data_IF_922113756953
#
_entry.id   IF_922113756953
#
_cell.length_a   1.000
_cell.length_b   1.000
_cell.length_c   1.000
_cell.angle_alpha   90.00
_cell.angle_beta   90.00
_cell.angle_gamma   90.00
#
_symmetry.space_group_name_H-M   'P 1'
#
loop_
_entity.id
_entity.type
_entity.pdbx_description
1 polymer ?
#
# COMPACT_ATOMS: atom_id res chain seq x y z
N UNK A 1 10.89 -6.38 -22.83
CA UNK A 1 10.41 -6.65 -21.75
C UNK A 1 10.20 -7.70 -21.49
N UNK A 2 9.92 -8.71 -20.83
CA UNK A 2 9.28 -10.29 -21.10
C UNK A 2 7.76 -10.30 -20.83
N UNK A 3 7.03 -10.96 -20.64
CA UNK A 3 5.75 -10.92 -20.67
C UNK A 3 5.48 -11.12 -19.32
N UNK A 4 6.32 -12.27 -18.33
CA UNK A 4 6.32 -12.39 -17.12
C UNK A 4 6.69 -11.29 -15.99
N UNK A 5 7.99 -10.10 -16.63
CA UNK A 5 8.40 -9.19 -16.27
C UNK A 5 7.08 -8.27 -16.44
N UNK A 6 6.70 -7.87 -17.45
CA UNK A 6 5.67 -6.91 -17.47
C UNK A 6 4.25 -7.08 -16.69
N UNK A 7 4.40 -8.15 -15.85
CA UNK A 7 2.62 -8.84 -14.95
C UNK A 7 3.33 -8.63 -14.01
N UNK A 8 4.66 -8.78 -13.60
CA UNK A 8 4.79 -8.73 -12.27
C UNK A 8 5.34 -7.17 -12.21
N UNK A 9 5.51 -6.54 -12.78
CA UNK A 9 6.14 -4.71 -12.54
C UNK A 9 4.33 -4.56 -12.67
N UNK A 10 3.00 -4.95 -13.78
CA UNK A 10 2.03 -3.94 -13.66
C UNK A 10 1.32 -4.18 -12.73
N UNK A 11 1.22 -5.49 -11.96
CA UNK A 11 0.60 -5.69 -10.54
C UNK A 11 0.96 -4.53 -9.30
N UNK A 12 2.14 -4.90 -9.09
CA UNK A 12 3.10 -3.76 -8.13
C UNK A 12 2.64 -2.28 -8.19
N UNK A 13 2.67 -1.99 -9.89
CA UNK A 13 2.18 -0.76 -10.11
C UNK A 13 0.88 -0.23 -9.28
N UNK A 14 -0.14 -1.31 -9.60
CA UNK A 14 -1.56 -1.46 -9.26
C UNK A 14 -1.77 -1.33 -7.91
N UNK A 15 -0.91 -2.23 -7.22
CA UNK A 15 -0.80 -2.46 -6.15
C UNK A 15 -0.27 -0.97 -5.22
N UNK A 16 0.74 -0.76 -5.55
CA UNK A 16 1.60 0.88 -4.87
C UNK A 16 0.59 1.70 -5.23
N UNK A 17 -0.42 1.80 -6.44
CA UNK A 17 -1.50 3.23 -6.53
C UNK A 17 -2.21 3.01 -5.47
N UNK A 18 -2.75 1.95 -5.49
CA UNK A 18 -3.84 1.44 -4.06
C UNK A 18 -3.58 1.84 -2.84
N UNK A 19 -2.18 1.79 -2.49
CA UNK A 19 -1.45 2.16 -0.89
C UNK A 19 -1.55 3.33 -0.84
N UNK A 20 -0.92 4.33 -1.85
CA UNK A 20 -1.12 5.90 -2.28
C UNK A 20 -2.60 6.56 -1.98
N UNK A 21 -3.51 5.68 -2.48
CA UNK A 21 -4.68 5.96 -2.61
C UNK A 21 -5.40 5.89 -0.96
N UNK A 22 -5.24 4.89 -0.28
CA UNK A 22 -5.53 4.59 1.09
C UNK A 22 -4.68 5.61 2.39
N UNK A 23 -3.46 5.78 2.03
CA UNK A 23 -3.14 7.07 2.39
C UNK A 23 -3.57 8.45 1.97
N UNK A 24 -3.70 8.21 1.21
CA UNK A 24 -4.61 9.72 1.16
C UNK A 24 -5.60 9.79 1.66
N UNK A 25 -6.42 9.24 1.69
CA UNK A 25 -7.87 9.17 2.03
C UNK A 25 -8.01 8.50 3.99
N UNK A 26 -8.65 9.57 4.52
CA UNK A 26 -8.58 9.52 5.56
C UNK A 26 -9.98 8.61 6.45
N UNK A 27 -10.41 7.70 5.52
CA UNK A 27 -11.35 6.52 5.68
C UNK A 27 -12.55 6.42 4.82
N UNK A 28 -12.53 6.60 3.90
CA UNK A 28 -13.51 6.79 2.66
C UNK A 28 -13.92 5.33 2.20
N UNK A 29 -12.77 4.30 1.90
CA UNK A 29 -13.20 2.78 1.35
C UNK A 29 -12.04 1.99 1.71
N UNK A 30 -12.35 0.90 2.50
CA UNK A 30 -11.32 0.62 2.97
C UNK A 30 -12.34 -0.97 2.71
N UNK A 31 -12.06 -2.16 2.58
CA UNK A 31 -12.58 -3.47 2.66
C UNK A 31 -11.35 -4.09 3.76
N UNK A 32 -12.45 -4.56 4.58
CA UNK A 32 -11.72 -5.34 6.17
C UNK A 32 -11.70 -6.96 5.32
N UNK A 33 -10.54 -7.34 5.57
CA UNK A 33 -10.57 -8.96 4.97
C UNK A 33 -9.92 -9.58 5.56
N UNK A 34 -9.26 -9.23 7.37
CA UNK A 34 -9.09 -10.21 8.40
C UNK A 34 -8.37 -9.41 9.63
N UNK A 35 -8.70 -10.14 10.93
CA UNK A 35 -8.82 -9.24 11.92
C UNK A 35 -7.06 -9.23 11.82
N UNK A 36 -6.73 -7.71 12.74
CA UNK A 36 -4.78 -7.37 12.62
C UNK A 36 -4.78 -8.32 14.53
N UNK A 37 -3.76 -9.03 14.79
CA UNK A 37 -3.58 -9.51 15.73
C UNK A 37 -2.48 -8.09 16.45
N UNK A 38 -3.16 -7.80 17.53
CA UNK A 38 -1.87 -6.70 18.14
C UNK A 38 -1.62 -7.56 19.66
N UNK A 39 -0.37 -6.83 19.70
CA UNK A 39 0.08 -7.65 21.34
C UNK A 39 -1.02 -7.06 22.35
N UNK A 40 -1.04 -8.14 22.84
CA UNK A 40 -1.76 -7.92 24.11
C UNK A 40 -1.64 -6.89 24.79
N UNK A 41 -0.55 -6.66 26.00
CA UNK A 41 -0.47 -5.56 26.62
C UNK A 41 -0.46 -4.18 26.27
N UNK A 42 0.39 -3.81 24.55
CA UNK A 42 0.12 -2.78 24.13
C UNK A 42 -1.83 -2.34 24.12
N UNK A 43 -2.55 -3.36 23.58
CA UNK A 43 -4.20 -2.94 23.40
C UNK A 43 -4.61 -3.11 24.65
N UNK A 44 -4.25 -3.99 25.61
CA UNK A 44 -4.73 -3.42 27.00
C UNK A 44 -4.20 -2.00 27.89
N UNK A 45 -3.14 -1.54 27.40
CA UNK A 45 -2.68 -0.50 28.54
C UNK A 45 -3.01 0.53 27.50
N UNK A 46 -3.19 0.59 26.64
CA UNK A 46 -3.59 1.74 25.60
C UNK A 46 -5.17 1.84 25.58
N UNK A 47 -5.91 0.85 25.79
CA UNK A 47 -7.70 0.63 25.84
C UNK A 47 -7.92 1.07 27.46
N UNK A 48 -7.00 1.26 28.11
CA UNK A 48 -7.08 1.37 29.97
C UNK A 48 -6.74 2.60 30.00
N UNK A 49 -5.74 3.50 29.73
CA UNK A 49 -5.39 4.15 29.52
C UNK A 49 -5.83 5.52 28.52
N UNK A 50 -6.33 5.35 27.58
CA UNK A 50 -6.34 6.29 26.63
C UNK A 50 -7.96 6.31 25.46
N UNK A 51 -8.56 4.80 26.14
CA UNK A 51 -10.36 4.58 25.39
C UNK A 51 -10.10 4.01 24.50
N UNK A 52 -11.03 3.13 23.85
CA UNK A 52 -11.03 2.58 22.49
C UNK A 52 -10.89 3.53 21.12
N UNK A 53 -11.75 4.03 20.81
CA UNK A 53 -10.82 5.15 19.85
C UNK A 53 -9.47 5.81 19.68
N UNK A 54 -9.05 5.87 21.00
CA UNK A 54 -7.56 6.20 20.58
C UNK A 54 -6.64 4.89 20.47
N UNK A 55 -7.11 3.70 21.06
CA UNK A 55 -6.54 2.22 20.75
C UNK A 55 -6.48 2.23 19.41
N UNK A 56 -8.33 2.73 18.75
CA UNK A 56 -8.25 1.91 16.81
C UNK A 56 -7.12 2.83 16.45
N UNK A 57 -6.86 4.40 16.35
CA UNK A 57 -6.65 5.67 15.56
C UNK A 57 -4.85 4.86 15.89
N UNK A 58 -4.34 4.89 16.85
CA UNK A 58 -3.17 3.91 17.67
C UNK A 58 -2.51 2.51 16.56
N UNK A 59 -3.89 1.61 16.44
CA UNK A 59 -3.32 0.83 15.59
C UNK A 59 -3.41 0.93 14.05
N UNK A 60 -4.21 2.26 13.93
CA UNK A 60 -4.42 2.59 12.18
C UNK A 60 -3.15 3.16 11.77
N UNK A 61 -2.59 4.41 12.79
CA UNK A 61 -1.56 4.84 12.46
C UNK A 61 0.07 3.86 12.86
N UNK A 62 -0.05 2.97 12.98
CA UNK A 62 0.74 1.79 13.25
C UNK A 62 0.87 1.28 11.56
N UNK A 63 -0.35 0.68 10.91
CA UNK A 63 -0.66 0.33 10.20
C UNK A 63 -0.04 0.91 8.68
N UNK A 64 -0.38 2.36 8.86
CA UNK A 64 -0.17 3.12 7.94
C UNK A 64 1.45 3.56 8.04
N UNK A 65 2.17 3.44 8.90
CA UNK A 65 3.65 3.50 9.00
C UNK A 65 4.19 2.38 8.26
N UNK A 66 3.65 0.85 8.78
CA UNK A 66 4.27 -0.40 8.10
C UNK A 66 4.00 -0.23 6.68
N UNK A 67 2.58 -0.07 6.23
CA UNK A 67 2.66 0.44 4.58
C UNK A 67 3.07 1.19 3.60
N UNK A 68 3.38 2.56 4.04
CA UNK A 68 4.62 3.34 4.20
C UNK A 68 5.83 3.11 3.55
N UNK A 69 6.73 2.68 4.43
CA UNK A 69 8.01 1.93 4.43
C UNK A 69 7.89 0.74 3.73
N UNK A 70 6.72 -0.10 3.86
CA UNK A 70 6.75 -1.45 2.78
C UNK A 70 6.72 -1.15 1.34
N UNK A 71 5.94 -0.06 0.83
CA UNK A 71 5.52 0.27 -0.65
C UNK A 71 6.97 1.35 -0.73
N UNK A 72 7.48 1.90 -0.34
CA UNK A 72 8.73 2.43 -0.24
C UNK A 72 9.92 1.59 -1.00
N UNK A 73 10.00 -0.15 0.10
CA UNK A 73 10.56 -1.24 -0.17
C UNK A 73 10.23 -1.80 -1.75
N UNK A 74 9.02 -2.13 -1.65
CA UNK A 74 8.29 -2.40 -3.47
C UNK A 74 8.58 -1.89 -4.41
N UNK A 75 8.59 -0.48 -4.40
CA UNK A 75 9.08 0.90 -5.38
C UNK A 75 10.70 0.46 -5.55
N UNK A 76 11.25 0.14 -4.95
CA UNK A 76 12.59 0.44 -4.75
C UNK A 76 13.20 -0.79 -5.79
N UNK A 77 12.76 -2.22 -5.17
CA UNK A 77 12.83 -3.36 -6.07
C UNK A 77 12.39 -3.36 -6.51
N UNK A 78 11.32 -3.15 -7.25
CA UNK A 78 10.72 -3.26 -8.63
C UNK A 78 11.14 -2.29 -9.33
N UNK A 79 11.64 -1.12 -9.18
CA UNK A 79 11.29 -0.09 -9.86
C UNK A 79 12.71 0.41 -10.24
N UNK A 80 13.62 0.59 -9.23
CA UNK A 80 14.49 0.97 -8.78
C UNK A 80 14.58 2.85 -8.71
N UNK A 81 14.00 3.40 -9.77
CA UNK A 81 14.03 4.96 -9.96
C UNK A 81 12.89 5.20 -10.38
N UNK A 82 12.68 6.71 -10.28
CA UNK A 82 11.60 7.17 -10.43
C UNK A 82 11.45 7.43 -12.00
N UNK A 83 12.69 7.47 -12.73
CA UNK A 83 12.94 7.35 -14.29
C UNK A 83 12.66 6.00 -14.78
N UNK A 84 12.43 4.84 -14.20
CA UNK A 84 12.07 3.34 -14.68
C UNK A 84 10.51 2.95 -14.48
N UNK A 85 10.10 3.96 -13.33
CA UNK A 85 8.60 3.94 -13.41
C UNK A 85 8.19 4.66 -13.91
N UNK A 86 8.36 6.11 -14.51
CA UNK A 86 7.90 6.76 -15.86
C UNK A 86 7.89 5.81 -17.50
N UNK A 87 9.43 5.60 -17.44
CA UNK A 87 9.38 4.61 -18.94
C UNK A 87 8.32 3.70 -18.32
N UNK A 88 7.88 2.53 -17.82
CA UNK A 88 7.23 1.49 -17.15
C UNK A 88 5.99 2.16 -18.08
N UNK A 89 4.73 3.07 -16.65
CA UNK A 89 3.76 4.15 -17.40
C UNK A 89 3.94 4.18 -18.87
N UNK A 90 4.45 4.37 -19.41
CA UNK A 90 4.72 4.67 -20.50
C UNK A 90 4.46 3.63 -21.63
N UNK A 91 5.07 2.33 -21.47
CA UNK A 91 4.90 0.97 -22.11
C UNK A 91 3.53 0.54 -21.34
N UNK A 92 2.62 0.89 -20.47
CA UNK A 92 1.83 0.70 -20.42
C UNK A 92 0.39 1.55 -21.02
N UNK A 93 0.65 2.74 -21.27
CA UNK A 93 -0.05 3.85 -21.71
C UNK A 93 -0.36 3.08 -23.13
N UNK A 94 1.02 2.57 -23.71
CA UNK A 94 0.56 2.47 -25.21
C UNK A 94 0.30 1.11 -25.47
N UNK A 95 0.39 -0.05 -24.57
CA UNK A 95 -0.39 -1.32 -24.64
C UNK A 95 -1.58 -0.81 -23.94
N UNK A 96 -2.39 -0.08 -23.55
CA UNK A 96 -3.90 0.33 -23.39
C UNK A 96 -4.43 1.06 -24.41
N UNK A 97 -3.75 1.75 -25.51
CA UNK A 97 -4.28 2.11 -26.78
C UNK A 97 -4.30 1.55 -28.00
N UNK A 98 -3.39 0.26 -27.73
CA UNK A 98 -3.99 -0.90 -28.59
C UNK A 98 -4.31 -2.04 -28.29
N UNK A 99 -4.88 -2.36 -27.17
CA UNK A 99 -5.75 -3.52 -26.98
C UNK A 99 -7.32 -2.09 -27.35
N UNK A 100 -8.25 -2.79 -28.65
CA UNK A 100 -9.50 -1.96 -28.97
C UNK A 100 -10.62 -2.01 -27.77
#
# INVERSE_FOLDING_TARGET
MIEAEYNVKYSNLRILKSIQEYLKNDGASATAVYPINVPDDLLYQVLKLHGAEKADNLIHYIFKIGLNIWSEKIFSEVFGSQKDLEEFIEIVKRKAKEQP
#
